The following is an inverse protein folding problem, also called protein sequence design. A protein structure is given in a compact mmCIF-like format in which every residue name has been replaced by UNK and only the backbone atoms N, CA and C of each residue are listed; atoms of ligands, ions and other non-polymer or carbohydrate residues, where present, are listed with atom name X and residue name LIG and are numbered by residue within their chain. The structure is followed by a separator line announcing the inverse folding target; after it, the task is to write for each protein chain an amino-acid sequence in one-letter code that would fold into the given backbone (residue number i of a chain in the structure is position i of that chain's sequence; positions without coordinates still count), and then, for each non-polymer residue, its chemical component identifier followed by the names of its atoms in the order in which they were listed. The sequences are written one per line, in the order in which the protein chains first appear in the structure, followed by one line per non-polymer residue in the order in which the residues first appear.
data_IF_078352571508
#
_entry.id   IF_078352571508
#
_cell.length_a   1.000
_cell.length_b   1.000
_cell.length_c   1.000
_cell.angle_alpha   90.00
_cell.angle_beta   90.00
_cell.angle_gamma   90.00
#
_symmetry.space_group_name_H-M   'P 1'
#
loop_
_entity.id
_entity.type
_entity.pdbx_description
1 polymer ?
#
# COMPACT_ATOMS: atom_id res chain seq x y z
N UNK A 1 -6.42 -14.21 -4.82
CA UNK A 1 -5.17 -13.13 -4.02
C UNK A 1 -5.68 -12.27 -3.53
N UNK A 2 -4.94 -11.70 -2.46
CA UNK A 2 -5.27 -10.44 -1.62
C UNK A 2 -4.48 -9.84 -1.64
N UNK A 3 -4.69 -8.37 -1.91
CA UNK A 3 -3.59 -7.03 -1.95
C UNK A 3 -3.92 -6.13 -0.36
N UNK A 4 -2.91 -5.24 -0.35
CA UNK A 4 -3.08 -4.06 0.39
C UNK A 4 -2.29 -2.27 -0.33
N UNK A 5 -2.06 -1.50 0.54
CA UNK A 5 -2.02 -0.51 -0.01
C UNK A 5 -0.63 -0.24 0.83
N UNK A 6 0.35 0.10 -0.04
CA UNK A 6 1.47 1.31 0.91
C UNK A 6 2.03 2.17 0.48
N UNK A 7 2.31 3.22 0.67
CA UNK A 7 2.60 4.61 0.59
C UNK A 7 4.12 5.32 1.13
N UNK A 8 4.36 6.44 0.73
CA UNK A 8 5.24 7.29 0.87
C UNK A 8 5.36 8.86 0.58
N UNK A 9 5.76 9.55 1.31
CA UNK A 9 6.39 11.17 0.80
C UNK A 9 7.50 10.49 -0.48
N UNK A 10 6.99 11.70 -1.39
CA UNK A 10 8.22 11.40 -2.61
C UNK A 10 9.18 11.57 -2.13
N UNK A 11 10.14 12.34 -1.22
CA UNK A 11 10.77 12.40 -0.52
C UNK A 11 11.77 11.34 0.61
N UNK A 12 10.46 10.36 1.03
CA UNK A 12 10.94 9.41 1.39
C UNK A 12 11.38 8.30 0.89
N UNK A 13 12.62 7.64 1.42
CA UNK A 13 13.15 5.95 1.01
C UNK A 13 12.13 5.40 1.32
N UNK A 14 11.44 5.24 2.31
CA UNK A 14 10.52 3.91 2.83
C UNK A 14 9.33 3.97 2.43
N UNK A 15 8.28 2.86 2.10
CA UNK A 15 6.57 2.58 2.01
C UNK A 15 6.69 2.42 3.28
N UNK A 16 5.35 2.65 3.86
CA UNK A 16 4.42 2.73 5.11
C UNK A 16 2.89 1.54 4.48
N UNK A 17 2.45 1.04 5.46
CA UNK A 17 1.33 0.56 5.20
C UNK A 17 0.50 1.54 5.17
N UNK A 18 -0.94 1.52 4.29
CA UNK A 18 -1.45 2.61 3.73
C UNK A 18 -3.07 2.11 4.91
N UNK A 19 -3.64 2.80 5.82
CA UNK A 19 -4.76 2.01 6.77
C UNK A 19 -5.09 1.15 7.12
N UNK A 20 -4.46 -0.20 6.80
CA UNK A 20 -4.29 -1.64 7.13
C UNK A 20 -5.44 -2.76 6.41
N UNK A 21 -5.85 -2.32 5.37
CA UNK A 21 -7.21 -2.56 4.65
C UNK A 21 -6.44 -3.33 3.72
N UNK A 22 -7.03 -4.51 3.35
CA UNK A 22 -6.84 -5.55 2.13
C UNK A 22 -7.96 -5.60 1.31
N UNK A 23 -7.63 -6.35 0.11
CA UNK A 23 -8.36 -5.86 -0.89
C UNK A 23 -8.55 -7.08 -1.73
N UNK A 24 -9.61 -7.85 -2.10
CA UNK A 24 -9.36 -9.05 -3.14
C UNK A 24 -9.14 -9.06 -4.40
N UNK A 25 -8.99 -7.59 -4.86
CA UNK A 25 -8.87 -7.05 -6.25
C UNK A 25 -7.82 -6.28 -6.63
N UNK A 26 -7.18 -6.34 -7.43
CA UNK A 26 -5.72 -5.73 -7.42
C UNK A 26 -6.15 -4.12 -7.99
N UNK A 27 -7.61 -4.13 -8.42
CA UNK A 27 -7.59 -3.08 -9.38
C UNK A 27 -8.23 -2.26 -8.19
N UNK A 28 -9.33 -2.81 -7.04
CA UNK A 28 -10.24 -1.81 -6.36
C UNK A 28 -8.31 -1.29 -5.31
N UNK A 29 -7.41 -2.16 -4.93
CA UNK A 29 -6.69 -1.41 -4.46
C UNK A 29 -6.16 -0.20 -5.05
N UNK A 30 -5.86 -0.68 -6.22
CA UNK A 30 -5.07 0.59 -6.55
C UNK A 30 -5.63 2.13 -6.91
N UNK A 31 -7.23 1.45 -7.00
CA UNK A 31 -8.24 2.91 -7.14
C UNK A 31 -8.61 3.46 -5.57
N UNK A 32 -8.31 2.72 -4.58
CA UNK A 32 -8.18 3.16 -3.30
C UNK A 32 -6.77 3.82 -3.20
N UNK A 33 -6.15 3.45 -3.28
CA UNK A 33 -4.74 3.97 -3.32
C UNK A 33 -4.31 5.33 -3.82
N UNK A 34 -4.99 5.32 -5.33
CA UNK A 34 -5.05 6.80 -6.16
C UNK A 34 -5.97 7.77 -5.57
N UNK A 35 -7.36 7.65 -5.15
CA UNK A 35 -8.52 8.08 -4.54
C UNK A 35 -7.69 8.79 -3.42
N UNK A 36 -7.43 7.81 -2.82
CA UNK A 36 -7.00 7.96 -1.31
C UNK A 36 -5.62 9.81 -0.71
N UNK A 37 -4.88 9.23 -1.81
CA UNK A 37 -3.53 9.89 -2.07
C UNK A 37 -3.46 11.53 -1.66
N UNK A 38 -2.75 12.06 -0.98
CA UNK A 38 -2.54 13.48 -0.78
C UNK A 38 -1.42 13.87 -2.14
N UNK A 39 -1.26 14.95 -2.41
CA UNK A 39 -0.23 15.96 -3.38
C UNK A 39 0.86 15.19 -2.98
N UNK A 40 2.01 14.95 -3.28
CA UNK A 40 3.30 14.54 -2.42
C UNK A 40 3.35 13.37 -2.20
N UNK A 41 2.73 12.70 -2.18
CA UNK A 41 2.76 10.99 -1.80
C UNK A 41 2.49 10.31 -2.79
N UNK A 42 2.74 9.41 -2.65
CA UNK A 42 2.90 7.70 -3.70
C UNK A 42 2.63 6.74 -3.03
N UNK A 43 1.66 5.90 -4.03
CA UNK A 43 1.64 4.47 -3.67
C UNK A 43 2.03 3.42 -4.38
N UNK A 44 1.68 2.18 -3.71
CA UNK A 44 1.83 1.30 -4.46
C UNK A 44 1.16 0.07 -3.80
N UNK A 45 0.71 -0.65 -4.67
CA UNK A 45 -0.27 -2.00 -4.47
C UNK A 45 0.68 -3.26 -4.41
N UNK A 46 0.41 -3.98 -3.10
CA UNK A 46 1.34 -5.45 -3.03
C UNK A 46 0.78 -6.12 -2.71
N UNK A 47 0.37 -7.57 -3.06
CA UNK A 47 0.13 -8.82 -2.61
C UNK A 47 0.59 -8.81 -1.51
N UNK A 48 -0.57 -9.64 -0.45
CA UNK A 48 -0.42 -9.82 0.66
C UNK A 48 0.02 -11.41 1.01
N UNK A 49 1.35 -11.16 1.34
CA UNK A 49 2.03 -12.44 1.56
C UNK A 49 3.09 -12.15 2.67
N UNK A 50 3.59 -13.48 3.21
CA UNK A 50 4.66 -13.16 4.21
C UNK A 50 5.53 -12.57 3.94
N UNK A 51 6.54 -12.35 3.25
CA UNK A 51 7.81 -11.68 2.82
C UNK A 51 6.89 -9.73 2.84
N UNK A 52 5.60 -9.53 2.30
CA UNK A 52 5.68 -8.17 2.51
C UNK A 52 4.50 -7.74 3.69
N UNK A 53 4.09 -8.49 4.48
CA UNK A 53 3.41 -8.46 5.54
C UNK A 53 4.77 -8.11 6.70
N UNK A 54 5.43 -9.01 6.47
CA UNK A 54 6.52 -8.55 7.51
C UNK A 54 7.47 -7.61 6.85
N UNK A 55 7.40 -7.04 5.91
CA UNK A 55 7.98 -5.94 5.40
C UNK A 55 7.57 -4.49 5.74
N UNK A 56 6.38 -4.68 5.75
CA UNK A 56 5.23 -3.55 5.64
C UNK A 56 4.34 -3.40 6.92
N UNK A 57 3.73 -4.40 6.90
CA UNK A 57 2.59 -4.81 8.27
C UNK A 57 2.89 -4.61 9.56
N UNK A 58 4.14 -4.60 9.53
CA UNK A 58 4.32 -5.21 11.07
C UNK A 58 5.35 -4.41 11.59
N UNK A 59 5.70 -3.16 11.02
CA UNK A 59 6.59 -2.24 11.66
C UNK A 59 6.32 -1.46 12.34
#
# INVERSE_FOLDING_TARGET
MIYFVIYKNKKDTEYKIFNNEIFDDQKKAEYFGKKSMKRGFEHKVVEYNKSNVDKYWYK
#
